data_IF_847207540729
#
_entry.id   IF_847207540729
#
_cell.length_a   1.000
_cell.length_b   1.000
_cell.length_c   1.000
_cell.angle_alpha   90.00
_cell.angle_beta   90.00
_cell.angle_gamma   90.00
#
_symmetry.space_group_name_H-M   'P 1'
#
loop_
_entity.id
_entity.type
_entity.pdbx_description
1 polymer ?
#
# COMPACT_ATOMS: atom_id res chain seq x y z
N UNK A 1 13.48 17.79 31.29
CA UNK A 1 12.26 17.02 30.72
C UNK A 1 12.42 17.52 29.17
N UNK A 2 12.53 16.96 28.23
CA UNK A 2 11.94 17.27 26.74
C UNK A 2 10.53 17.96 26.51
N UNK A 3 9.83 18.00 27.73
CA UNK A 3 8.25 18.67 27.31
C UNK A 3 8.77 19.55 27.30
N UNK A 4 9.39 20.76 27.97
CA UNK A 4 10.02 22.16 27.99
C UNK A 4 10.45 22.69 26.78
N UNK A 5 10.78 21.80 26.17
CA UNK A 5 11.56 22.24 24.59
C UNK A 5 10.61 22.72 23.42
N UNK A 6 9.22 22.78 24.41
CA UNK A 6 7.99 22.66 23.11
C UNK A 6 7.22 24.55 23.39
N UNK A 7 8.18 25.24 24.97
CA UNK A 7 7.27 26.08 25.31
C UNK A 7 8.47 27.02 25.23
N UNK A 8 8.50 28.85 25.45
CA UNK A 8 9.07 29.52 25.09
C UNK A 8 9.72 29.40 27.11
N UNK A 9 11.06 30.48 27.48
CA UNK A 9 11.51 30.63 28.42
C UNK A 9 10.40 30.85 29.60
N UNK A 10 10.26 30.14 30.62
CA UNK A 10 8.94 30.86 31.51
C UNK A 10 9.03 31.95 31.75
N UNK A 11 7.91 32.92 32.04
CA UNK A 11 7.41 34.19 32.89
C UNK A 11 7.35 33.98 34.23
N UNK A 12 8.21 34.50 35.16
CA UNK A 12 7.55 34.64 36.15
C UNK A 12 6.29 35.27 36.62
N UNK A 13 5.21 34.73 37.41
CA UNK A 13 3.73 35.18 37.50
C UNK A 13 3.84 35.18 39.39
N UNK A 14 3.21 36.44 40.02
CA UNK A 14 3.00 36.42 41.19
C UNK A 14 1.43 36.38 40.74
N UNK A 15 0.74 35.29 41.21
CA UNK A 15 -0.70 35.17 41.26
C UNK A 15 -1.32 35.75 42.53
N UNK A 16 -2.53 36.30 42.34
CA UNK A 16 -3.57 36.98 43.11
C UNK A 16 -3.58 37.30 44.72
N UNK A 17 -3.18 35.38 45.12
CA UNK A 17 -3.26 35.05 46.55
C UNK A 17 -1.71 34.74 46.27
N UNK A 18 -0.80 35.21 46.01
CA UNK A 18 0.70 35.62 46.63
C UNK A 18 1.35 34.60 46.42
N UNK A 19 0.40 33.25 45.58
CA UNK A 19 1.46 32.21 44.56
C UNK A 19 2.57 32.56 43.89
N UNK A 20 3.34 32.06 43.53
CA UNK A 20 4.42 32.17 42.65
C UNK A 20 4.07 31.03 41.53
N UNK A 21 4.13 31.73 40.19
CA UNK A 21 4.03 30.44 38.95
C UNK A 21 5.07 31.01 38.27
N UNK A 22 5.42 29.76 37.51
CA UNK A 22 5.97 29.75 36.25
C UNK A 22 4.99 29.75 34.97
N UNK A 23 4.70 30.70 34.33
CA UNK A 23 3.89 30.81 32.73
C UNK A 23 4.99 30.43 31.85
N UNK A 24 4.74 29.30 30.93
CA UNK A 24 5.14 28.72 29.86
C UNK A 24 4.25 28.76 28.38
N UNK A 25 4.53 29.67 27.97
CA UNK A 25 3.76 29.81 26.71
C UNK A 25 4.19 29.22 25.40
N UNK A 26 3.30 28.65 24.91
CA UNK A 26 3.65 27.68 23.25
C UNK A 26 3.98 28.25 22.34
N UNK A 27 5.19 27.41 21.67
CA UNK A 27 5.38 28.09 20.16
C UNK A 27 4.87 28.04 19.63
N UNK A 28 3.90 27.19 19.15
CA UNK A 28 2.87 26.93 18.04
C UNK A 28 1.70 27.93 18.08
N UNK A 29 1.20 27.98 19.34
CA UNK A 29 -0.03 28.21 19.09
C UNK A 29 0.30 29.95 20.43
N UNK A 30 0.93 30.76 20.28
CA UNK A 30 0.74 31.68 21.25
C UNK A 30 -0.14 32.40 21.97
N UNK A 31 -1.08 32.22 22.00
CA UNK A 31 -2.75 32.25 22.77
C UNK A 31 -2.56 30.99 23.84
N UNK A 32 -2.10 30.42 23.56
CA UNK A 32 -2.19 29.27 24.40
C UNK A 32 -0.56 28.75 26.23
N UNK A 33 -1.14 28.87 27.15
CA UNK A 33 0.05 28.78 28.04
C UNK A 33 -0.19 27.65 29.52
N UNK A 34 0.43 27.16 29.73
CA UNK A 34 0.82 26.11 31.01
C UNK A 34 1.00 27.25 32.00
N UNK A 35 0.52 26.69 33.00
CA UNK A 35 1.52 27.43 34.69
C UNK A 35 1.70 26.37 34.92
N UNK A 36 2.60 26.29 36.02
CA UNK A 36 3.65 25.59 37.20
C UNK A 36 3.75 26.20 37.93
N UNK A 37 3.74 25.81 39.74
CA UNK A 37 4.50 26.22 40.71
C UNK A 37 5.52 25.71 40.65
N UNK A 38 6.25 26.14 41.54
CA UNK A 38 8.07 25.90 41.85
C UNK A 38 8.10 24.69 42.72
N UNK A 39 6.92 24.36 43.30
CA UNK A 39 7.59 23.20 44.26
C UNK A 39 6.72 22.22 43.68
N UNK A 40 5.73 22.33 42.20
CA UNK A 40 5.33 20.62 41.54
C UNK A 40 6.46 20.36 41.01
N UNK A 41 6.74 18.82 40.66
CA UNK A 41 7.70 17.97 40.31
C UNK A 41 7.24 17.28 38.89
N UNK A 42 5.75 17.38 38.51
CA UNK A 42 4.86 17.16 38.11
C UNK A 42 4.85 17.96 36.45
N UNK A 43 4.93 17.23 34.98
CA UNK A 43 4.79 17.46 33.81
C UNK A 43 3.58 17.12 32.92
N UNK A 44 2.80 16.98 33.59
CA UNK A 44 1.39 16.23 33.46
C UNK A 44 0.69 17.00 32.46
N UNK A 45 0.52 18.03 32.68
CA UNK A 45 0.20 19.59 32.21
C UNK A 45 0.48 19.77 30.77
N UNK A 46 1.91 19.94 31.08
CA UNK A 46 2.51 20.03 30.00
C UNK A 46 2.69 19.29 28.51
N UNK A 47 2.33 17.55 29.05
CA UNK A 47 2.41 16.41 27.89
C UNK A 47 0.71 16.57 27.70
N UNK A 48 -0.27 17.06 28.12
CA UNK A 48 -1.35 16.91 28.07
C UNK A 48 -1.67 18.55 26.73
N UNK A 49 -0.60 18.93 27.34
CA UNK A 49 -0.99 20.18 25.80
C UNK A 49 -0.16 19.88 24.60
N UNK A 50 0.96 19.63 25.08
CA UNK A 50 1.45 18.98 23.59
C UNK A 50 1.03 17.81 22.68
N UNK A 51 -0.03 17.08 23.22
CA UNK A 51 -0.81 15.71 23.01
C UNK A 51 -1.63 16.56 21.93
N UNK A 52 -2.34 17.46 22.46
CA UNK A 52 -3.54 18.17 21.77
C UNK A 52 -2.64 19.54 20.41
N UNK A 53 -1.63 20.27 21.37
CA UNK A 53 -0.98 21.13 20.16
C UNK A 53 0.05 20.74 18.82
N UNK A 54 0.34 19.42 19.03
CA UNK A 54 0.90 18.65 18.12
C UNK A 54 0.43 17.02 18.11
N UNK A 55 -0.51 16.69 17.31
CA UNK A 55 -1.08 15.60 17.36
C UNK A 55 0.08 14.35 16.68
N UNK A 56 0.16 13.53 17.79
CA UNK A 56 1.01 12.33 17.02
C UNK A 56 0.76 11.89 15.74
N UNK A 57 1.79 11.52 14.99
CA UNK A 57 0.97 11.14 13.57
C UNK A 57 1.40 9.75 13.70
N UNK A 58 0.28 9.16 14.13
CA UNK A 58 0.33 7.03 14.20
C UNK A 58 -0.78 6.97 13.10
N UNK A 59 0.36 5.46 12.81
CA UNK A 59 -0.15 4.78 11.73
C UNK A 59 -1.81 4.85 11.77
N UNK A 60 -2.26 4.69 12.85
CA UNK A 60 -3.94 4.33 12.92
C UNK A 60 -4.87 5.68 12.34
N UNK A 61 -3.77 7.26 13.16
CA UNK A 61 -4.89 8.17 12.86
C UNK A 61 -4.47 8.43 11.03
N UNK A 62 -3.59 7.86 10.91
CA UNK A 62 -3.23 8.27 8.99
C UNK A 62 -4.22 7.20 8.69
N UNK A 63 -4.61 6.23 8.71
CA UNK A 63 -5.77 5.25 8.17
C UNK A 63 -6.65 5.30 8.44
N UNK A 64 -7.43 6.46 9.41
CA UNK A 64 -8.67 7.01 9.41
C UNK A 64 -9.21 7.81 8.65
N UNK A 65 -7.60 8.86 9.23
CA UNK A 65 -8.18 9.92 7.85
C UNK A 65 -8.08 9.75 6.57
N UNK A 66 -7.01 8.99 6.08
CA UNK A 66 -6.97 8.09 4.88
C UNK A 66 -8.29 7.44 4.27
N UNK A 67 -8.94 6.99 5.39
CA UNK A 67 -10.18 6.53 5.24
C UNK A 67 -11.64 7.26 4.80
N UNK A 68 -11.79 8.71 5.92
CA UNK A 68 -12.60 9.75 6.14
C UNK A 68 -12.54 10.59 4.74
N UNK A 69 -11.15 10.66 3.88
CA UNK A 69 -10.91 11.10 2.77
C UNK A 69 -11.66 9.91 1.43
N UNK A 70 -11.79 9.09 2.17
CA UNK A 70 -12.16 7.65 0.69
C UNK A 70 -10.83 7.25 0.09
N UNK A 71 -10.01 7.30 0.88
CA UNK A 71 -8.59 6.24 -0.02
C UNK A 71 -8.59 4.81 0.47
N UNK A 72 -9.06 4.58 -1.12
CA UNK A 72 -8.78 3.11 -1.17
C UNK A 72 -7.97 2.20 -1.46
N UNK A 73 -6.51 3.30 -1.43
CA UNK A 73 -5.63 2.13 -1.96
C UNK A 73 -5.31 1.32 -0.70
N UNK A 74 -4.70 -0.22 -1.28
CA UNK A 74 -4.06 -0.71 -0.55
C UNK A 74 -2.74 -1.42 -1.30
N UNK A 75 -1.21 -1.59 -0.58
CA UNK A 75 -0.15 -2.30 -1.27
C UNK A 75 -0.81 -3.94 -1.52
N UNK A 76 -1.22 -4.62 -1.33
CA UNK A 76 -1.66 -5.71 -1.96
C UNK A 76 -2.51 -5.64 -2.99
N UNK A 77 -3.78 -4.66 -2.80
CA UNK A 77 -4.16 -4.27 -3.79
C UNK A 77 -3.83 -3.93 -5.42
N UNK A 78 -2.96 -2.77 -5.46
CA UNK A 78 -2.32 -1.92 -6.30
C UNK A 78 -1.35 -3.41 -6.90
N UNK A 79 -0.78 -3.96 -6.03
CA UNK A 79 0.05 -4.83 -6.92
C UNK A 79 -0.42 -5.95 -7.70
N UNK A 80 -1.72 -6.50 -7.38
CA UNK A 80 -2.42 -7.40 -7.99
C UNK A 80 -2.81 -6.61 -9.50
N UNK A 81 -3.77 -5.45 -9.27
CA UNK A 81 -4.01 -4.86 -10.30
C UNK A 81 -2.84 -4.39 -11.37
N UNK A 82 -1.90 -4.04 -11.33
CA UNK A 82 -0.45 -3.98 -11.93
C UNK A 82 -0.46 -5.37 -12.78
N UNK A 83 -0.06 -6.53 -11.49
CA UNK A 83 -0.14 -7.43 -12.35
C UNK A 83 -0.82 -7.99 -13.48
N UNK A 84 -2.27 -7.37 -13.08
CA UNK A 84 -2.89 -8.09 -13.71
C UNK A 84 -3.07 -7.19 -15.29
N UNK A 85 -2.65 -6.08 -14.91
CA UNK A 85 -2.68 -5.13 -16.10
C UNK A 85 -1.89 -5.80 -17.52
N UNK A 86 -0.76 -5.86 -16.40
CA UNK A 86 0.67 -6.21 -17.10
C UNK A 86 0.45 -7.39 -18.19
N UNK A 87 -0.21 -8.70 -18.12
CA UNK A 87 -0.32 -9.72 -18.13
C UNK A 87 -1.45 -9.25 -19.20
N UNK A 88 -2.63 -8.92 -18.54
CA UNK A 88 -4.03 -9.00 -19.79
C UNK A 88 -3.97 -7.81 -21.14
N UNK A 89 -2.69 -7.08 -20.71
CA UNK A 89 -2.59 -5.65 -22.36
C UNK A 89 -0.98 -6.20 -22.07
N UNK A 90 -0.24 -7.05 -22.49
CA UNK A 90 1.05 -7.36 -22.88
C UNK A 90 2.30 -6.32 -22.53
N UNK A 91 2.02 -5.36 -21.80
CA UNK A 91 2.56 -4.62 -20.81
C UNK A 91 4.29 -5.20 -20.45
N UNK A 92 5.34 -4.29 -20.74
CA UNK A 92 6.36 -4.51 -20.06
C UNK A 92 6.46 -4.52 -18.80
N UNK A 93 7.37 -5.12 -17.85
CA UNK A 93 6.94 -5.32 -16.59
C UNK A 93 7.50 -4.01 -16.04
N UNK A 94 8.46 -3.39 -16.96
CA UNK A 94 9.34 -1.93 -16.67
C UNK A 94 8.25 -0.41 -16.95
N UNK A 95 7.36 -0.89 -17.17
CA UNK A 95 5.94 0.48 -17.41
C UNK A 95 5.75 1.06 -15.71
N UNK A 96 5.92 0.35 -14.76
CA UNK A 96 5.94 1.18 -13.57
C UNK A 96 7.28 1.53 -12.92
N UNK A 97 8.12 1.67 -13.75
CA UNK A 97 9.70 2.48 -13.74
C UNK A 97 9.16 3.70 -14.48
N UNK A 98 8.74 3.83 -15.26
CA UNK A 98 8.27 5.23 -16.40
C UNK A 98 7.82 6.40 -15.25
N UNK A 99 8.70 7.50 -15.30
CA UNK A 99 8.48 8.60 -14.49
C UNK A 99 7.20 9.56 -14.77
N UNK A 100 6.15 9.22 -15.72
CA UNK A 100 4.98 9.79 -16.30
C UNK A 100 4.10 9.33 -15.58
N UNK A 101 4.21 7.66 -15.53
CA UNK A 101 3.18 6.60 -14.43
C UNK A 101 3.00 6.71 -13.14
N UNK A 102 4.08 6.92 -13.20
CA UNK A 102 4.83 7.57 -11.29
C UNK A 102 3.82 9.10 -11.12
N UNK A 103 4.13 9.65 -11.63
CA UNK A 103 4.07 11.53 -11.42
C UNK A 103 2.07 11.36 -11.72
N UNK A 104 1.76 10.47 -12.58
CA UNK A 104 0.18 10.54 -12.35
C UNK A 104 -0.37 9.75 -11.25
N UNK A 105 0.07 8.49 -10.51
CA UNK A 105 -0.11 7.95 -9.31
C UNK A 105 0.03 8.76 -8.06
N UNK A 106 0.96 9.56 -8.14
CA UNK A 106 1.73 10.66 -7.35
C UNK A 106 0.86 11.51 -6.83
N UNK A 107 0.28 12.72 -8.17
CA UNK A 107 -0.88 13.24 -8.24
C UNK A 107 -2.28 12.59 -7.62
N UNK A 108 -2.25 11.30 -7.96
CA UNK A 108 -3.99 10.97 -7.52
C UNK A 108 -3.98 10.56 -6.20
N UNK A 109 -2.23 10.28 -5.59
CA UNK A 109 -2.77 9.61 -4.13
C UNK A 109 -0.88 10.11 -3.94
N UNK A 110 -0.07 11.00 -3.20
CA UNK A 110 1.12 11.05 -2.92
C UNK A 110 1.85 10.18 -2.38
N UNK A 111 1.38 9.40 -1.56
CA UNK A 111 1.79 8.38 -0.66
C UNK A 111 1.63 7.07 -1.46
N UNK A 112 1.39 6.92 -2.79
CA UNK A 112 0.96 5.64 -3.48
C UNK A 112 2.45 5.06 -3.81
N UNK A 113 2.84 3.82 -3.65
CA UNK A 113 3.69 2.93 -3.17
C UNK A 113 3.72 2.07 -4.79
N UNK A 114 4.64 1.89 -5.84
CA UNK A 114 4.59 0.93 -6.60
C UNK A 114 5.63 0.25 -6.29
N UNK A 115 5.29 -1.58 -6.90
CA UNK A 115 6.28 -2.85 -7.02
C UNK A 115 7.41 -2.38 -8.18
N UNK A 116 8.75 -2.45 -7.97
CA UNK A 116 9.63 -2.52 -8.71
C UNK A 116 8.82 -3.51 -9.94
N UNK A 117 9.99 -3.74 -11.33
CA UNK A 117 9.90 -4.16 -12.30
C UNK A 117 9.81 -6.35 -11.75
N UNK A 118 10.77 -6.02 -11.16
CA UNK A 118 11.26 -7.68 -10.86
C UNK A 118 9.86 -8.17 -9.62
N UNK A 119 9.18 -7.14 -8.89
CA UNK A 119 7.86 -7.72 -8.00
C UNK A 119 6.98 -8.02 -8.94
N UNK A 120 6.58 -7.41 -9.90
CA UNK A 120 5.13 -7.86 -11.12
C UNK A 120 5.74 -8.46 -11.39
N UNK A 121 6.89 -9.11 -12.06
CA UNK A 121 7.69 -10.42 -12.63
C UNK A 121 7.09 -11.56 -11.71
N UNK A 122 7.31 -11.29 -10.57
CA UNK A 122 7.17 -12.60 -9.62
C UNK A 122 5.66 -12.57 -9.24
N UNK A 123 5.20 -11.32 -9.05
CA UNK A 123 3.55 -11.94 -9.03
C UNK A 123 2.42 -12.13 -10.20
N UNK A 124 2.88 -12.08 -11.03
CA UNK A 124 2.62 -12.64 -12.75
C UNK A 124 2.81 -14.18 -12.83
N UNK A 125 4.27 -14.42 -12.34
CA UNK A 125 4.84 -15.93 -11.85
C UNK A 125 3.54 -16.85 -11.11
N UNK A 126 3.60 -15.80 -9.87
CA UNK A 126 2.79 -16.82 -8.89
C UNK A 126 1.24 -16.63 -8.73
N UNK A 127 0.72 -15.59 -9.75
CA UNK A 127 -0.80 -15.59 -10.68
C UNK A 127 -0.47 -16.97 -11.69
N UNK A 128 0.38 -17.19 -12.57
CA UNK A 128 0.54 -17.99 -13.30
C UNK A 128 0.55 -19.97 -12.73
N UNK A 129 1.00 -19.89 -12.02
CA UNK A 129 1.48 -20.96 -10.60
C UNK A 129 -0.21 -21.18 -10.36
N UNK A 130 -0.65 -20.69 -9.52
CA UNK A 130 -2.02 -20.73 -9.32
C UNK A 130 -3.01 -20.95 -10.63
N UNK A 131 -3.03 -20.43 -11.13
CA UNK A 131 -3.79 -20.54 -12.36
C UNK A 131 -3.74 -21.92 -12.74
N UNK A 132 -2.33 -21.97 -13.65
CA UNK A 132 -1.92 -23.71 -13.55
C UNK A 132 -2.41 -24.79 -12.73
N UNK A 133 -2.55 -24.45 -11.78
CA UNK A 133 -2.93 -25.45 -10.46
C UNK A 133 -4.34 -25.90 -10.78
N UNK A 134 -5.31 -24.65 -10.95
CA UNK A 134 -6.76 -24.77 -11.45
C UNK A 134 -6.71 -24.93 -12.50
N UNK A 135 -6.32 -24.91 -13.30
CA UNK A 135 -6.68 -25.70 -14.72
C UNK A 135 -6.09 -27.20 -14.86
N UNK A 136 -5.12 -27.51 -13.61
CA UNK A 136 -5.04 -29.36 -13.64
C UNK A 136 -6.33 -29.51 -12.83
N UNK A 137 -6.52 -29.31 -11.81
CA UNK A 137 -7.34 -29.47 -11.21
C UNK A 137 -9.20 -29.95 -11.50
N UNK A 138 -9.52 -28.88 -12.64
CA UNK A 138 -10.29 -28.96 -13.38
C UNK A 138 -10.33 -29.88 -14.53
N UNK A 139 -9.06 -30.09 -15.03
CA UNK A 139 -9.04 -31.57 -15.83
C UNK A 139 -9.26 -32.62 -15.02
N UNK A 140 -8.63 -32.53 -13.70
CA UNK A 140 -8.95 -33.82 -13.02
C UNK A 140 -10.22 -34.22 -12.88
N UNK A 141 -11.30 -33.08 -12.59
CA UNK A 141 -12.69 -33.31 -12.09
C UNK A 141 -12.99 -33.67 -13.01
N UNK A 142 -13.04 -32.85 -14.30
CA UNK A 142 -13.57 -33.34 -15.70
C UNK A 142 -12.99 -34.84 -15.81
N UNK A 143 -12.09 -35.25 -15.71
CA UNK A 143 -11.70 -36.66 -16.06
C UNK A 143 -13.12 -37.70 -14.95
N UNK A 144 -13.42 -37.16 -13.74
CA UNK A 144 -13.31 -37.90 -12.85
C UNK A 144 -14.87 -37.77 -12.99
N UNK A 145 -15.64 -36.95 -13.57
CA UNK A 145 -17.35 -36.98 -13.61
C UNK A 145 -17.98 -36.98 -14.62
N UNK A 146 -16.98 -36.61 -15.89
CA UNK A 146 -17.52 -37.08 -16.93
C UNK A 146 -17.17 -38.42 -17.71
N UNK A 147 -17.00 -39.91 -17.01
CA UNK A 147 -17.24 -40.83 -17.89
C UNK A 147 -17.85 -41.00 -18.78
N UNK A 148 -19.00 -40.07 -19.21
CA UNK A 148 -19.76 -40.45 -20.41
C UNK A 148 -19.75 -39.36 -21.29
N UNK A 149 -18.99 -38.27 -21.63
CA UNK A 149 -17.96 -37.62 -23.01
C UNK A 149 -16.74 -37.18 -22.43
N UNK A 150 -15.77 -37.57 -23.11
CA UNK A 150 -14.58 -37.63 -23.67
C UNK A 150 -14.70 -35.91 -23.95
N UNK A 151 -14.06 -35.41 -23.04
CA UNK A 151 -13.24 -33.82 -23.38
C UNK A 151 -12.04 -34.44 -23.86
N UNK A 152 -12.04 -34.05 -25.35
CA UNK A 152 -10.71 -33.56 -26.23
C UNK A 152 -9.99 -32.37 -25.92
N UNK A 153 -8.74 -33.03 -25.70
CA UNK A 153 -7.86 -31.36 -26.07
C UNK A 153 -7.07 -31.84 -27.25
N UNK A 154 -6.98 -30.40 -27.60
CA UNK A 154 -6.02 -30.44 -29.25
C UNK A 154 -5.20 -29.66 -28.65
N UNK A 155 -4.03 -30.18 -29.29
CA UNK A 155 -2.55 -29.65 -29.10
C UNK A 155 -2.36 -29.17 -30.18
N UNK A 156 -2.27 -28.00 -30.70
CA UNK A 156 -1.52 -27.40 -31.97
C UNK A 156 -0.04 -26.96 -31.22
N UNK A 157 1.34 -27.33 -31.85
CA UNK A 157 2.61 -26.87 -31.88
C UNK A 157 3.15 -26.11 -33.54
N UNK A 158 3.44 -25.22 -32.57
CA UNK A 158 3.57 -24.08 -33.69
C UNK A 158 5.66 -24.20 -33.56
N UNK A 159 6.66 -23.96 -34.67
CA UNK A 159 8.30 -23.77 -34.55
C UNK A 159 8.15 -22.91 -35.86
N UNK A 160 9.30 -21.38 -35.05
CA UNK A 160 9.57 -20.48 -35.70
C UNK A 160 10.99 -20.42 -35.69
N UNK A 161 11.67 -19.61 -36.45
CA UNK A 161 13.27 -19.29 -36.09
C UNK A 161 13.01 -17.28 -36.26
N UNK A 162 13.22 -17.19 -34.98
CA UNK A 162 13.62 -14.97 -35.05
C UNK A 162 14.34 -14.94 -36.06
N UNK A 163 14.12 -13.98 -36.72
CA UNK A 163 15.35 -12.65 -37.24
C UNK A 163 17.01 -12.93 -36.85
N UNK A 164 16.82 -13.43 -35.15
CA UNK A 164 17.90 -13.28 -34.11
C UNK A 164 18.49 -14.62 -33.99
N UNK A 165 18.31 -15.48 -35.32
CA UNK A 165 18.56 -17.07 -35.11
C UNK A 165 18.11 -17.84 -34.29
N UNK A 166 17.23 -17.11 -33.16
CA UNK A 166 17.01 -18.59 -32.18
C UNK A 166 15.71 -18.64 -32.59
N UNK A 167 15.80 -20.36 -32.53
CA UNK A 167 14.57 -21.16 -32.38
C UNK A 167 13.09 -20.69 -31.10
N UNK A 168 12.46 -21.02 -31.48
CA UNK A 168 11.18 -21.30 -30.27
C UNK A 168 10.22 -21.90 -31.23
N UNK A 169 9.67 -23.03 -30.04
CA UNK A 169 8.43 -24.08 -30.22
C UNK A 169 6.94 -23.24 -28.97
N UNK A 170 5.92 -22.49 -29.48
CA UNK A 170 4.62 -22.60 -29.26
C UNK A 170 4.12 -24.25 -29.11
N UNK A 171 3.60 -24.11 -28.13
CA UNK A 171 2.67 -24.95 -27.90
C UNK A 171 1.46 -24.11 -27.27
N UNK A 172 -0.10 -24.83 -27.37
CA UNK A 172 -0.92 -24.26 -27.07
C UNK A 172 -1.74 -25.68 -27.09
N UNK A 173 -2.88 -25.53 -25.91
CA UNK A 173 -3.62 -26.45 -25.92
C UNK A 173 -5.36 -25.90 -25.76
N UNK A 174 -6.38 -26.63 -26.63
CA UNK A 174 -7.65 -26.06 -27.08
C UNK A 174 -8.67 -27.06 -26.32
N UNK A 175 -9.18 -26.88 -25.47
CA UNK A 175 -10.09 -27.67 -25.42
C UNK A 175 -11.58 -27.08 -24.95
N UNK A 176 -13.13 -28.09 -25.60
CA UNK A 176 -14.33 -27.66 -24.88
C UNK A 176 -14.85 -27.39 -23.52
N UNK A 177 -15.36 -26.83 -23.24
CA UNK A 177 -16.49 -27.24 -22.05
C UNK A 177 -17.74 -26.59 -21.93
N UNK A 178 -19.06 -27.23 -21.84
CA UNK A 178 -19.95 -27.12 -22.36
C UNK A 178 -20.82 -26.50 -23.32
N UNK A 179 -20.26 -27.04 -24.64
CA UNK A 179 -20.24 -25.93 -25.64
C UNK A 179 -19.91 -24.90 -26.07
N UNK A 180 -19.02 -24.12 -25.26
CA UNK A 180 -18.29 -23.10 -25.53
C UNK A 180 -16.47 -23.39 -25.82
N UNK A 181 -15.50 -22.97 -26.89
CA UNK A 181 -14.30 -22.59 -27.05
C UNK A 181 -13.71 -22.26 -25.89
#
# INVERSE_FOLDING_TARGET
SKVYEHFHAPVVVVMPDGKVMHRFVCKIDSSASCMRADYEDSTGNFGRHIAVCQPVDTPEAQVMEDFAKGVTYSWPRIRYLIALWCACRHRPFSIVEDKEFQEILQMLYPKVRLPSRFTVSRDIRQICDVTKDSVIAMFQLMHMRLQALPGKVHICVDGWTSPNVFSYLGVTAHWHKAGAI
#
